data_IF_221873341959
#
_entry.id   IF_221873341959
#
_cell.length_a   1.000
_cell.length_b   1.000
_cell.length_c   1.000
_cell.angle_alpha   90.00
_cell.angle_beta   90.00
_cell.angle_gamma   90.00
#
_symmetry.space_group_name_H-M   'P 1'
#
loop_
_entity.id
_entity.type
_entity.pdbx_description
1 polymer ?
#
# COMPACT_ATOMS: atom_id res chain seq x y z
N UNK A 1 -7.76 5.70 12.52
CA UNK A 1 -7.81 4.89 10.79
C UNK A 1 -6.48 5.95 10.09
N UNK A 2 -6.17 6.75 10.61
CA UNK A 2 -5.26 8.08 9.40
C UNK A 2 -3.48 8.01 10.49
N UNK A 3 -2.63 6.85 10.11
CA UNK A 3 -1.46 6.83 9.92
C UNK A 3 -0.48 8.17 8.94
N UNK A 4 0.92 8.08 10.08
CA UNK A 4 1.56 8.36 8.56
C UNK A 4 3.20 8.19 9.56
N UNK A 5 4.07 7.10 8.78
CA UNK A 5 4.96 6.71 9.26
C UNK A 5 6.18 6.97 8.43
N UNK A 6 7.74 6.94 8.72
CA UNK A 6 8.53 7.78 7.79
C UNK A 6 9.76 6.59 8.48
N UNK A 7 10.24 5.64 6.91
CA UNK A 7 11.10 5.13 6.58
C UNK A 7 12.21 5.89 5.99
N UNK A 8 13.60 6.20 6.50
CA UNK A 8 14.93 6.85 6.30
C UNK A 8 15.63 5.54 6.25
N UNK A 9 16.06 5.72 4.42
CA UNK A 9 16.89 5.10 3.46
C UNK A 9 18.34 5.77 3.43
N UNK A 10 19.25 5.18 3.95
CA UNK A 10 20.50 5.71 3.62
C UNK A 10 21.47 4.71 2.87
N UNK A 11 22.15 5.22 1.62
CA UNK A 11 23.33 4.47 1.16
C UNK A 11 23.95 3.89 2.28
N UNK A 12 24.23 2.34 1.94
CA UNK A 12 25.36 1.22 3.25
C UNK A 12 26.77 1.46 2.03
N UNK A 13 27.31 1.92 3.25
CA UNK A 13 28.86 2.04 3.10
C UNK A 13 29.11 0.33 3.42
N UNK A 14 30.31 -0.22 2.55
CA UNK A 14 31.12 -1.07 3.05
C UNK A 14 31.41 -1.46 4.99
N UNK A 15 31.53 -0.42 5.32
CA UNK A 15 32.05 0.19 6.48
C UNK A 15 30.70 -0.34 7.14
N UNK A 16 29.81 0.36 6.79
CA UNK A 16 28.17 0.26 7.64
C UNK A 16 27.97 -1.58 7.35
N UNK A 17 28.28 -2.40 6.21
CA UNK A 17 27.86 -3.56 6.01
C UNK A 17 28.74 -4.58 6.90
N UNK A 18 29.78 -4.13 7.10
CA UNK A 18 30.89 -4.73 7.93
C UNK A 18 30.48 -5.04 9.05
N UNK A 19 29.79 -3.89 9.67
CA UNK A 19 29.61 -3.14 10.96
C UNK A 19 28.55 -4.29 11.37
N UNK A 20 27.21 -4.52 10.21
CA UNK A 20 26.30 -5.06 10.15
C UNK A 20 25.87 -6.40 10.37
N UNK A 21 27.09 -6.99 9.55
CA UNK A 21 27.20 -8.37 8.94
C UNK A 21 28.53 -9.14 9.86
N UNK A 22 29.15 -8.17 10.31
CA UNK A 22 30.20 -9.08 11.33
C UNK A 22 31.20 -10.09 10.66
N UNK A 23 31.74 -11.00 11.28
CA UNK A 23 31.87 -12.07 10.95
C UNK A 23 31.16 -13.01 9.41
N UNK A 24 30.41 -12.89 9.38
CA UNK A 24 29.74 -12.88 8.47
C UNK A 24 29.95 -12.21 6.64
N UNK A 25 30.62 -10.97 7.03
CA UNK A 25 31.02 -10.25 5.85
C UNK A 25 32.02 -11.01 4.89
N UNK A 26 31.32 -10.69 3.70
CA UNK A 26 31.56 -11.23 2.76
C UNK A 26 31.82 -10.55 1.37
N UNK A 27 33.05 -9.70 0.77
CA UNK A 27 33.01 -8.80 0.29
C UNK A 27 32.52 -9.43 -1.48
N UNK A 28 32.91 -10.43 -1.39
CA UNK A 28 31.82 -11.31 -2.93
C UNK A 28 30.36 -11.31 -2.80
N UNK A 29 29.68 -10.93 -2.21
CA UNK A 29 28.41 -10.80 -1.88
C UNK A 29 27.92 -9.57 -2.39
N UNK A 30 26.74 -9.70 -2.75
CA UNK A 30 25.54 -8.65 -3.32
C UNK A 30 25.03 -7.88 -2.19
N UNK A 31 25.50 -6.73 -1.37
CA UNK A 31 24.67 -6.10 -0.27
C UNK A 31 23.56 -5.25 -0.26
N UNK A 32 22.80 -5.32 0.58
CA UNK A 32 21.39 -4.19 0.08
C UNK A 32 22.41 -2.57 0.08
N UNK A 33 22.01 -2.35 -0.67
CA UNK A 33 22.78 -0.88 -1.43
C UNK A 33 21.88 0.37 -0.93
N UNK A 34 20.52 0.27 0.07
CA UNK A 34 19.88 1.07 0.51
C UNK A 34 19.47 0.43 1.66
N UNK A 35 19.69 0.65 2.91
CA UNK A 35 19.10 0.37 4.29
C UNK A 35 18.97 1.44 5.10
N UNK A 36 17.78 1.11 6.04
CA UNK A 36 16.89 1.98 7.02
C UNK A 36 16.31 1.34 7.87
N UNK A 37 15.57 2.02 9.04
CA UNK A 37 14.66 1.53 9.64
C UNK A 37 13.12 2.53 9.81
N UNK A 38 12.19 1.74 9.86
CA UNK A 38 10.69 2.74 9.89
C UNK A 38 10.44 2.00 11.47
N UNK A 39 10.10 3.31 12.14
CA UNK A 39 9.66 3.00 13.84
C UNK A 39 7.96 3.40 13.53
N UNK A 40 7.66 2.65 14.18
CA UNK A 40 6.11 2.89 14.60
C UNK A 40 5.85 3.23 16.16
N UNK A 41 4.66 4.13 16.67
CA UNK A 41 4.35 4.62 17.60
C UNK A 41 3.22 3.50 17.92
N UNK A 42 2.85 2.98 19.42
CA UNK A 42 1.70 2.07 19.14
C UNK A 42 0.66 2.69 18.68
N UNK A 43 -0.06 4.29 18.41
CA UNK A 43 -0.39 4.55 18.33
C UNK A 43 -0.90 4.50 16.11
N UNK A 44 0.19 4.57 15.72
CA UNK A 44 0.22 4.43 13.98
C UNK A 44 0.10 2.66 14.63
N UNK A 45 0.76 2.03 14.97
CA UNK A 45 0.32 0.44 15.11
C UNK A 45 -1.83 0.18 15.25
N UNK A 46 -2.15 0.69 15.88
CA UNK A 46 -3.57 0.62 16.21
C UNK A 46 -4.04 1.13 14.93
N UNK A 47 -3.67 2.43 14.66
CA UNK A 47 -4.70 2.94 13.46
C UNK A 47 -4.25 2.56 12.29
N UNK A 48 -3.03 1.90 11.87
CA UNK A 48 -2.34 0.98 10.64
C UNK A 48 -3.10 -0.03 10.58
N UNK A 49 -3.76 -0.81 12.10
CA UNK A 49 -4.23 -2.13 12.03
C UNK A 49 -5.76 -1.82 11.38
N UNK A 50 -6.17 -0.71 12.30
CA UNK A 50 -7.87 -0.05 11.77
C UNK A 50 -8.15 -0.15 10.37
N UNK A 51 -7.24 0.60 9.94
CA UNK A 51 -7.27 0.72 8.47
C UNK A 51 -7.61 -0.57 7.85
N UNK A 52 -6.02 -1.71 7.72
CA UNK A 52 -6.22 -3.09 7.04
C UNK A 52 -7.50 -3.67 7.21
N UNK A 53 -7.78 -3.72 8.66
CA UNK A 53 -9.05 -4.50 8.96
C UNK A 53 -10.18 -4.03 8.29
N UNK A 54 -10.40 -2.67 8.03
CA UNK A 54 -11.75 -2.35 7.53
C UNK A 54 -11.69 -1.96 6.09
N UNK A 55 -10.14 -1.86 5.07
CA UNK A 55 -10.23 -1.97 3.95
C UNK A 55 -10.63 -3.15 3.39
N UNK A 56 -11.47 -3.03 1.87
CA UNK A 56 -11.34 -4.33 1.29
C UNK A 56 -10.33 -4.70 0.35
N UNK A 57 -9.91 -5.35 0.11
CA UNK A 57 -8.75 -5.81 -0.67
C UNK A 57 -9.33 -6.02 -1.95
N UNK A 58 -8.28 -5.18 -2.95
CA UNK A 58 -8.76 -5.38 -4.45
C UNK A 58 -7.73 -6.29 -5.23
N UNK A 59 -8.31 -7.06 -5.94
CA UNK A 59 -7.75 -8.06 -6.87
C UNK A 59 -7.17 -7.42 -8.01
N UNK A 60 -6.06 -7.87 -8.14
CA UNK A 60 -5.28 -7.10 -9.50
C UNK A 60 -4.27 -7.96 -10.04
N UNK A 61 -4.02 -8.41 -10.97
CA UNK A 61 -2.99 -9.06 -12.25
C UNK A 61 -1.59 -9.53 -11.10
N UNK A 62 -1.05 -8.78 -10.62
CA UNK A 62 -0.22 -8.60 -9.76
C UNK A 62 -0.50 -9.73 -7.81
N UNK A 63 -1.79 -9.40 -7.77
CA UNK A 63 -2.46 -10.22 -6.46
C UNK A 63 -3.47 -10.42 -6.48
N UNK A 64 -4.01 -11.83 -7.20
CA UNK A 64 -5.23 -12.52 -7.65
C UNK A 64 -5.29 -12.73 -5.90
N UNK A 65 -5.04 -12.76 -5.09
CA UNK A 65 -5.43 -13.24 -3.52
C UNK A 65 -6.31 -11.63 -2.75
N UNK A 66 -6.18 -10.62 -3.49
CA UNK A 66 -5.99 -9.23 -3.13
C UNK A 66 -5.68 -8.84 -1.83
N UNK A 67 -5.52 -7.45 -2.29
CA UNK A 67 -4.54 -6.79 -1.81
C UNK A 67 -4.82 -5.03 -1.10
N UNK A 68 -4.39 -4.88 0.09
CA UNK A 68 -5.23 -3.37 0.33
C UNK A 68 -3.75 -2.43 0.02
N UNK A 69 -4.08 -1.21 -0.86
CA UNK A 69 -2.86 -0.49 -0.95
C UNK A 69 -2.84 0.42 0.20
N UNK A 70 -1.48 0.89 0.20
CA UNK A 70 -0.93 1.64 1.13
C UNK A 70 0.01 2.83 0.60
N UNK A 71 -0.48 4.28 0.97
CA UNK A 71 0.58 5.19 -0.67
C UNK A 71 1.83 5.52 0.19
N UNK A 72 2.72 5.25 -0.50
CA UNK A 72 4.14 6.10 -0.25
C UNK A 72 4.70 6.96 -1.09
N UNK A 73 4.72 8.03 -0.43
CA UNK A 73 5.73 8.91 -0.68
C UNK A 73 7.15 9.37 -0.47
N UNK A 74 7.93 9.70 -1.34
CA UNK A 74 9.59 9.66 -0.95
C UNK A 74 10.06 11.38 -1.39
N UNK A 75 11.06 11.49 -0.31
CA UNK A 75 12.28 12.57 -0.41
C UNK A 75 13.55 12.43 -0.52
N UNK A 76 14.28 13.17 -1.37
CA UNK A 76 15.97 13.21 -0.82
C UNK A 76 15.71 14.26 -0.12
N UNK A 77 16.50 13.72 1.23
CA UNK A 77 16.75 15.00 2.65
C UNK A 77 18.35 15.01 3.10
N UNK A 78 18.70 15.92 3.40
CA UNK A 78 19.74 15.41 4.12
C UNK A 78 20.20 15.62 5.41
N UNK A 79 20.74 14.44 6.51
CA UNK A 79 20.67 14.29 7.60
C UNK A 79 21.46 15.40 8.42
N UNK A 80 21.20 15.46 10.12
CA UNK A 80 22.48 16.61 10.31
C UNK A 80 23.79 16.34 10.63
N UNK A 81 24.35 15.43 10.15
CA UNK A 81 25.55 14.76 9.69
C UNK A 81 26.00 14.81 8.44
N UNK A 82 25.48 15.60 7.59
CA UNK A 82 25.50 16.34 6.24
C UNK A 82 25.22 14.74 5.30
N UNK A 83 24.69 13.92 5.69
CA UNK A 83 24.69 12.63 4.95
C UNK A 83 23.26 12.51 3.87
N UNK A 84 23.07 12.51 3.29
CA UNK A 84 21.76 12.65 1.95
C UNK A 84 21.18 10.66 1.78
N UNK A 85 19.81 10.66 2.27
CA UNK A 85 18.80 9.83 2.49
C UNK A 85 17.53 10.18 1.73
N UNK A 86 16.95 8.99 1.29
CA UNK A 86 15.77 8.99 0.98
C UNK A 86 14.70 8.77 1.81
N UNK A 87 13.60 9.85 2.39
CA UNK A 87 12.69 9.93 3.77
C UNK A 87 11.43 9.18 3.23
N UNK A 88 11.01 7.71 3.01
CA UNK A 88 9.84 7.94 2.79
C UNK A 88 8.68 8.24 3.61
N UNK A 89 7.22 8.03 3.30
CA UNK A 89 6.18 8.45 4.23
C UNK A 89 5.65 7.45 3.80
N UNK A 90 4.67 6.57 4.40
CA UNK A 90 3.77 5.08 4.32
C UNK A 90 2.48 6.29 4.96
N UNK A 91 1.41 6.59 4.19
CA UNK A 91 0.17 6.60 4.54
C UNK A 91 -0.77 6.14 3.98
N UNK A 92 -2.41 6.21 4.44
CA UNK A 92 -3.74 5.29 3.87
C UNK A 92 -3.66 5.76 2.67
N UNK A 93 -4.24 5.02 1.85
CA UNK A 93 -4.78 5.23 0.57
C UNK A 93 -5.74 5.55 0.42
N UNK A 94 -5.66 7.16 -0.20
CA UNK A 94 -7.89 8.22 -0.05
C UNK A 94 -8.35 7.33 -0.78
N UNK A 95 -8.32 6.90 -1.35
CA UNK A 95 -9.59 6.24 -2.21
C UNK A 95 -9.98 5.06 -1.28
N UNK A 96 -9.03 4.38 -0.45
CA UNK A 96 -9.57 3.00 0.46
C UNK A 96 -10.42 3.57 1.54
N UNK A 97 -9.26 4.89 2.09
CA UNK A 97 -10.03 5.14 3.60
C UNK A 97 -11.20 6.58 2.96
N UNK A 98 -11.80 6.67 1.54
CA UNK A 98 -12.84 7.23 2.18
C UNK A 98 -14.07 5.95 1.28
N UNK A 99 -13.39 5.18 1.07
CA UNK A 99 -14.95 3.71 0.93
C UNK A 99 -14.76 3.24 1.89
N UNK A 100 -14.18 3.30 2.97
CA UNK A 100 -13.95 2.94 4.24
C UNK A 100 -15.05 4.24 5.29
N UNK A 101 -14.81 5.20 4.96
CA UNK A 101 -15.74 5.98 5.28
C UNK A 101 -17.11 6.47 5.01
N UNK A 102 -17.27 5.87 3.73
CA UNK A 102 -18.44 5.58 3.14
C UNK A 102 -19.36 4.34 3.78
N UNK A 103 -18.84 3.26 3.97
CA UNK A 103 -19.24 2.47 4.22
C UNK A 103 -19.62 2.00 6.32
N UNK A 104 -18.59 2.88 6.73
CA UNK A 104 -18.39 3.25 8.47
C UNK A 104 -19.74 3.96 8.59
N UNK A 105 -20.53 4.99 7.43
CA UNK A 105 -21.51 5.94 7.56
C UNK A 105 -23.02 5.12 6.99
N UNK A 106 -22.61 4.53 6.79
CA UNK A 106 -24.54 3.49 5.98
C UNK A 106 -24.70 4.07 4.84
N UNK A 107 -23.63 4.48 4.27
CA UNK A 107 -23.98 5.13 3.10
C UNK A 107 -23.40 4.29 2.07
N UNK A 108 -24.28 2.73 1.62
CA UNK A 108 -23.89 1.83 0.14
C UNK A 108 -24.26 2.49 -0.53
N UNK A 109 -23.63 2.96 -1.50
CA UNK A 109 -23.97 3.19 -2.95
C UNK A 109 -23.65 1.58 -3.71
N UNK A 110 -25.22 1.77 -3.62
CA UNK A 110 -25.40 0.24 -4.49
C UNK A 110 -24.98 0.54 -6.30
N UNK A 111 -24.04 0.00 -6.43
CA UNK A 111 -23.96 0.08 -7.92
C UNK A 111 -23.15 -1.37 -8.43
N UNK A 112 -24.10 -1.87 -8.80
CA UNK A 112 -23.77 -3.09 -9.50
C UNK A 112 -25.57 -3.89 -10.29
N UNK A 113 -26.51 -3.70 -10.71
CA UNK A 113 -26.82 -4.56 -11.61
C UNK A 113 -26.88 -3.59 -13.03
N UNK A 114 -26.17 -4.66 -13.77
CA UNK A 114 -25.46 -4.51 -15.09
C UNK A 114 -27.29 -4.48 -15.99
N UNK A 115 -27.06 -3.06 -16.92
CA UNK A 115 -28.63 -3.38 -17.79
C UNK A 115 -28.21 -4.33 -18.75
N UNK A 116 -28.51 -5.38 -18.89
CA UNK A 116 -28.70 -6.15 -19.86
C UNK A 116 -30.14 -5.70 -20.51
N UNK A 117 -30.31 -5.06 -21.82
CA UNK A 117 -31.53 -5.41 -22.28
C UNK A 117 -32.42 -6.84 -22.15
N UNK A 118 -33.91 -6.10 -22.44
CA UNK A 118 -34.93 -7.54 -22.65
C UNK A 118 -34.46 -8.24 -24.22
N UNK A 119 -34.23 -9.13 -23.97
CA UNK A 119 -34.42 -10.12 -25.42
C UNK A 119 -36.46 -10.40 -25.54
N UNK A 120 -36.58 -9.29 -26.60
CA UNK A 120 -38.31 -9.54 -27.05
C UNK A 120 -38.39 -10.75 -27.83
N UNK A 121 -38.30 -11.49 -27.43
CA UNK A 121 -39.15 -12.84 -27.97
C UNK A 121 -40.15 -12.55 -29.12
N UNK A 122 -40.28 -12.23 -29.89
CA UNK A 122 -41.56 -12.24 -30.74
C UNK A 122 -41.81 -13.50 -31.69
N UNK A 123 -42.88 -13.87 -30.97
CA UNK A 123 -43.29 -14.93 -31.34
C UNK A 123 -44.44 -14.85 -32.26
N UNK A 124 -44.76 -15.49 -33.75
CA UNK A 124 -45.53 -15.94 -34.13
C UNK A 124 -46.22 -14.65 -35.20
N UNK A 125 -45.91 -13.91 -36.74
CA UNK A 125 -47.12 -13.54 -36.92
C UNK A 125 -47.36 -14.64 -38.52
N UNK A 126 -47.92 -15.73 -38.79
CA UNK A 126 -48.23 -16.03 -40.14
C UNK A 126 -49.90 -16.02 -40.35
N UNK A 127 -50.53 -15.74 -41.06
CA UNK A 127 -52.14 -15.90 -41.62
C UNK A 127 -52.17 -15.75 -42.93
N UNK A 128 -52.29 -17.33 -43.60
CA UNK A 128 -52.91 -17.20 -44.55
C UNK A 128 -52.44 -16.85 -46.16
#
# INVERSE_FOLDING_TARGET
MEFKVNLALFKSTEEGNKKFYGDKYDPSKPYPQYTGNIQFTEMDIIKMVEYLQKATPERTDFHPEGSVTVKASAYVNTSKSGLQYLSINLEPDYKTLMAIKETDSGMTSTSSESSTPPVQTGEDFIPF
#
